data_IF_038179187819
#
_entry.id   IF_038179187819
#
_cell.length_a   1.000
_cell.length_b   1.000
_cell.length_c   1.000
_cell.angle_alpha   90.00
_cell.angle_beta   90.00
_cell.angle_gamma   90.00
#
_symmetry.space_group_name_H-M   'P 1'
#
loop_
_entity.id
_entity.type
_entity.pdbx_description
1 polymer ?
#
# COMPACT_ATOMS: atom_id res chain seq x y z
N UNK A 1 11.05 -21.76 7.25
CA UNK A 1 11.34 -20.90 5.94
C UNK A 1 11.30 -19.70 7.20
N UNK A 2 12.28 -18.23 7.06
CA UNK A 2 12.10 -16.97 7.54
C UNK A 2 10.99 -16.37 6.71
N UNK A 3 10.81 -14.73 7.03
CA UNK A 3 9.73 -14.18 6.47
C UNK A 3 9.71 -13.94 4.84
N UNK A 4 11.53 -13.45 4.40
CA UNK A 4 11.62 -13.09 3.07
C UNK A 4 11.70 -14.34 2.10
N UNK A 5 12.08 -15.33 2.32
CA UNK A 5 11.70 -17.19 2.16
C UNK A 5 10.76 -17.41 1.55
N UNK A 6 9.45 -17.40 2.25
CA UNK A 6 8.17 -17.38 2.42
C UNK A 6 7.78 -16.04 1.21
N UNK A 7 7.90 -15.00 1.12
CA UNK A 7 7.94 -14.21 0.12
C UNK A 7 8.61 -14.33 -1.31
N UNK A 8 9.72 -14.56 -1.14
CA UNK A 8 10.43 -15.11 -2.54
C UNK A 8 9.52 -16.64 -3.49
N UNK A 9 9.39 -17.29 -2.16
CA UNK A 9 8.88 -18.60 -2.65
C UNK A 9 7.44 -18.60 -3.44
N UNK A 10 6.33 -17.49 -2.57
CA UNK A 10 5.37 -16.91 -2.98
C UNK A 10 5.96 -16.30 -4.47
N UNK A 11 6.48 -15.60 -5.14
CA UNK A 11 7.09 -15.15 -5.94
C UNK A 11 7.33 -15.83 -7.11
N UNK A 12 8.09 -16.63 -6.88
CA UNK A 12 8.86 -17.69 -7.99
C UNK A 12 8.11 -19.13 -7.82
N UNK A 13 6.69 -19.11 -7.35
CA UNK A 13 6.01 -20.64 -7.28
C UNK A 13 6.41 -21.81 -7.12
N UNK A 14 7.33 -21.56 -5.96
CA UNK A 14 8.25 -22.49 -5.07
C UNK A 14 7.22 -22.66 -3.93
N UNK A 15 7.44 -24.23 -3.43
CA UNK A 15 6.29 -24.59 -1.91
C UNK A 15 7.22 -23.68 -0.34
N UNK A 16 6.49 -24.27 0.02
CA UNK A 16 6.82 -22.97 1.12
C UNK A 16 5.95 -23.90 2.44
N UNK A 17 6.55 -23.06 3.73
CA UNK A 17 6.36 -24.11 4.82
C UNK A 17 4.73 -23.60 5.46
N UNK A 18 4.58 -22.59 5.16
CA UNK A 18 3.55 -22.01 4.82
C UNK A 18 2.76 -20.82 4.20
N UNK A 19 2.11 -20.45 3.56
CA UNK A 19 1.67 -19.17 2.76
C UNK A 19 1.50 -18.28 3.62
N UNK A 20 2.38 -17.18 2.84
CA UNK A 20 3.17 -16.00 3.30
C UNK A 20 1.48 -14.91 3.77
N UNK A 21 2.06 -13.74 4.87
CA UNK A 21 0.84 -12.93 5.35
C UNK A 21 1.54 -11.59 5.11
N UNK A 22 0.87 -10.79 4.68
CA UNK A 22 0.57 -9.21 5.07
C UNK A 22 -0.68 -8.60 6.01
N UNK A 23 -0.43 -8.06 6.77
CA UNK A 23 -1.37 -7.25 7.51
C UNK A 23 -1.21 -5.67 7.30
N UNK A 24 -2.03 -5.30 6.95
CA UNK A 24 -2.27 -3.56 6.51
C UNK A 24 -2.51 -2.91 8.20
N UNK A 25 -0.86 -3.17 8.59
CA UNK A 25 -1.18 -2.79 10.41
C UNK A 25 0.18 -1.35 10.92
N UNK A 26 -0.16 -0.25 9.82
CA UNK A 26 0.44 0.60 9.99
C UNK A 26 0.41 1.13 10.92
N UNK A 27 -1.29 1.69 11.23
CA UNK A 27 -1.76 2.39 12.49
C UNK A 27 -1.74 1.49 13.90
N UNK A 28 -1.80 0.54 13.59
CA UNK A 28 -1.91 -0.57 14.90
C UNK A 28 -0.70 -0.27 15.82
N UNK A 29 0.14 -0.37 15.11
CA UNK A 29 1.35 -0.14 16.26
C UNK A 29 1.80 0.81 17.03
N UNK A 30 1.24 1.58 16.70
CA UNK A 30 0.96 2.63 17.70
C UNK A 30 0.47 2.10 19.57
N UNK A 31 -1.59 0.96 18.91
CA UNK A 31 -1.95 0.49 20.38
C UNK A 31 -0.76 -0.11 20.58
N UNK A 32 0.09 -0.86 20.20
CA UNK A 32 0.90 -1.97 21.00
C UNK A 32 1.71 -1.21 21.72
N UNK A 33 2.30 -0.48 21.00
CA UNK A 33 3.15 0.67 22.13
C UNK A 33 3.24 1.67 22.96
N UNK A 34 1.31 1.82 23.20
CA UNK A 34 1.03 2.90 23.76
C UNK A 34 1.47 4.48 23.31
N UNK A 35 1.92 4.74 21.94
CA UNK A 35 2.25 5.23 21.71
C UNK A 35 0.75 6.41 21.10
N UNK A 36 1.13 7.89 20.93
CA UNK A 36 -0.03 8.70 20.68
C UNK A 36 0.56 8.44 18.98
N UNK A 37 -0.71 8.60 18.50
CA UNK A 37 -0.69 8.78 16.61
C UNK A 37 -0.19 10.27 15.68
N UNK A 38 -0.13 11.04 17.06
CA UNK A 38 0.71 12.08 16.85
C UNK A 38 2.05 11.78 16.46
N UNK A 39 2.93 11.01 17.76
CA UNK A 39 4.06 10.86 17.85
C UNK A 39 4.27 9.37 17.06
N UNK A 40 3.53 9.04 16.63
CA UNK A 40 4.01 7.75 15.58
C UNK A 40 3.63 8.14 14.29
N UNK A 41 3.52 9.47 13.92
CA UNK A 41 3.20 9.76 12.14
C UNK A 41 4.36 10.77 12.34
N UNK A 42 5.00 11.09 13.42
CA UNK A 42 6.19 12.13 13.20
C UNK A 42 7.29 11.51 13.85
N UNK A 43 7.62 10.66 14.28
CA UNK A 43 9.11 10.48 14.70
C UNK A 43 9.00 8.95 14.03
N UNK A 44 9.80 8.80 13.58
CA UNK A 44 10.15 7.36 12.91
C UNK A 44 10.95 6.44 13.49
N UNK A 45 11.23 6.73 15.04
CA UNK A 45 12.04 5.60 16.08
C UNK A 45 10.39 4.99 16.43
N UNK A 46 9.98 5.60 16.73
CA UNK A 46 8.13 5.53 17.23
C UNK A 46 7.47 4.72 16.21
N UNK A 47 7.21 4.86 15.32
CA UNK A 47 6.90 4.29 14.34
C UNK A 47 7.47 2.53 14.04
N UNK A 48 8.58 2.54 13.61
CA UNK A 48 9.27 1.40 13.83
C UNK A 48 8.93 0.74 15.04
N UNK A 49 9.19 0.78 16.30
CA UNK A 49 9.00 0.58 17.57
C UNK A 49 7.33 -0.13 17.16
N UNK A 50 6.83 0.58 17.10
CA UNK A 50 5.57 -0.24 16.47
C UNK A 50 5.14 -0.95 15.70
N UNK A 51 6.22 -1.19 14.61
CA UNK A 51 6.11 -1.92 13.17
C UNK A 51 6.75 -3.30 13.86
N UNK A 52 7.85 -3.39 14.60
CA UNK A 52 8.58 -4.27 15.37
C UNK A 52 7.38 -4.76 16.26
N UNK A 53 6.74 -4.08 17.08
CA UNK A 53 5.31 -4.77 18.41
C UNK A 53 4.54 -5.33 17.25
N UNK A 54 4.44 -5.36 16.56
CA UNK A 54 3.64 -5.96 15.53
C UNK A 54 4.21 -7.30 14.83
N UNK A 55 5.43 -7.19 14.28
CA UNK A 55 5.97 -8.07 14.42
C UNK A 55 5.92 -9.39 14.94
N UNK A 56 6.64 -8.77 16.31
CA UNK A 56 6.43 -9.87 17.56
C UNK A 56 5.93 -10.27 18.15
N UNK A 57 4.49 -9.70 18.09
CA UNK A 57 3.19 -10.29 18.43
C UNK A 57 2.23 -11.21 17.54
N UNK A 58 2.00 -10.79 15.86
CA UNK A 58 1.59 -11.50 15.38
C UNK A 58 2.22 -11.99 13.88
N UNK A 59 4.11 -11.72 14.01
CA UNK A 59 4.17 -12.62 12.79
C UNK A 59 4.38 -12.14 11.59
N UNK A 60 3.40 -11.15 11.04
CA UNK A 60 3.32 -10.85 9.56
C UNK A 60 4.53 -11.39 8.77
N UNK A 61 4.86 -11.44 7.53
CA UNK A 61 5.72 -11.96 6.81
C UNK A 61 6.37 -10.45 5.42
N UNK A 62 5.77 -9.45 5.61
CA UNK A 62 5.52 -8.57 5.40
C UNK A 62 5.53 -7.00 6.50
N UNK A 63 6.53 -5.73 5.84
CA UNK A 63 6.40 -4.32 6.59
C UNK A 63 6.99 -3.41 5.75
N UNK A 64 5.63 -2.89 6.21
CA UNK A 64 6.09 -1.30 5.50
C UNK A 64 6.23 -0.10 6.01
N UNK A 65 6.69 0.98 5.59
CA UNK A 65 6.75 2.30 5.97
C UNK A 65 5.63 2.79 5.93
N UNK A 66 5.24 3.99 6.85
CA UNK A 66 3.89 4.25 7.24
C UNK A 66 2.91 4.58 6.17
N UNK A 67 1.66 3.76 5.95
CA UNK A 67 0.41 4.01 5.06
C UNK A 67 0.04 5.49 5.36
N UNK A 68 0.67 6.44 5.42
CA UNK A 68 0.41 8.02 5.82
C UNK A 68 -0.19 8.63 4.26
N UNK A 69 -0.93 8.30 3.87
CA UNK A 69 -1.28 9.13 3.03
C UNK A 69 -1.34 10.69 2.97
N UNK A 70 -1.40 11.37 3.61
CA UNK A 70 -1.25 12.71 3.81
C UNK A 70 0.23 13.25 3.70
N UNK A 71 1.01 12.38 4.15
CA UNK A 71 2.40 12.78 3.91
C UNK A 71 3.09 13.59 2.50
N UNK A 72 2.51 13.07 1.90
CA UNK A 72 2.60 13.58 0.12
C UNK A 72 1.73 14.97 0.45
N UNK A 73 0.86 15.03 0.85
CA UNK A 73 0.06 16.59 0.89
C UNK A 73 0.67 17.51 1.92
N UNK A 74 1.32 17.12 2.79
CA UNK A 74 2.26 17.97 3.78
C UNK A 74 3.61 18.32 3.21
N UNK A 75 4.01 17.73 2.10
CA UNK A 75 5.03 17.74 1.52
C UNK A 75 5.06 18.89 0.51
N UNK A 76 3.69 19.11 0.05
CA UNK A 76 3.10 19.96 -0.60
C UNK A 76 2.70 22.00 -0.16
N UNK A 77 3.01 21.32 0.90
CA UNK A 77 2.07 22.91 1.87
C UNK A 77 0.87 22.01 2.82
N UNK A 78 -0.22 21.41 2.11
CA UNK A 78 -1.59 20.75 2.50
C UNK A 78 -1.08 20.37 4.31
N UNK A 79 -2.06 20.51 5.22
CA UNK A 79 -2.17 20.47 6.41
C UNK A 79 -3.26 19.37 6.69
N UNK A 80 -2.58 17.83 7.91
CA UNK A 80 -3.57 16.92 8.34
C UNK A 80 -3.81 16.97 9.86
N UNK A 81 -4.76 16.53 10.12
CA UNK A 81 -5.21 16.45 11.51
C UNK A 81 -4.66 14.83 12.31
N UNK A 82 -4.12 15.14 13.18
CA UNK A 82 -4.11 13.83 14.09
C UNK A 82 -5.32 13.38 14.97
N UNK A 83 -6.09 12.87 15.15
CA UNK A 83 -7.34 12.02 15.30
C UNK A 83 -6.91 11.19 16.48
N UNK A 84 -7.44 11.02 17.39
CA UNK A 84 -6.91 9.85 18.78
C UNK A 84 -7.12 8.31 18.09
N UNK A 85 -8.17 8.09 17.75
CA UNK A 85 -8.33 6.92 17.80
C UNK A 85 -8.57 6.36 15.50
N UNK A 86 -8.46 7.08 14.99
CA UNK A 86 -8.49 7.00 13.22
C UNK A 86 -6.71 7.38 12.67
N UNK A 87 -7.13 6.80 11.62
CA UNK A 87 -6.00 7.49 10.63
C UNK A 87 -6.19 8.59 10.07
N UNK A 88 -4.75 8.93 10.05
CA UNK A 88 -4.67 10.88 9.54
C UNK A 88 -5.28 11.33 8.17
N UNK A 89 -6.10 12.12 8.45
CA UNK A 89 -6.56 12.59 6.33
C UNK A 89 -5.66 14.04 6.58
N UNK A 90 -5.80 14.31 5.17
CA UNK A 90 -5.62 16.37 4.99
C UNK A 90 -6.53 16.80 5.70
N UNK A 91 -6.74 17.81 6.40
CA UNK A 91 -6.99 18.89 6.77
C UNK A 91 -7.72 20.18 6.11
N UNK A 92 -6.76 20.79 5.76
CA UNK A 92 -6.28 21.77 4.66
C UNK A 92 -5.55 21.62 3.43
N UNK A 93 -6.26 21.92 2.41
CA UNK A 93 -5.58 21.80 1.13
C UNK A 93 -4.63 23.03 0.87
N UNK A 94 -3.17 22.02 0.32
CA UNK A 94 -2.67 23.87 -0.02
C UNK A 94 -2.83 24.96 -1.04
N UNK A 95 -3.73 23.94 -1.86
CA UNK A 95 -4.14 24.79 -3.01
C UNK A 95 -4.94 24.40 -3.47
N UNK A 96 -5.90 24.99 -4.37
CA UNK A 96 -7.57 25.00 -4.89
C UNK A 96 -7.93 24.52 -5.65
N UNK A 97 -6.81 24.49 -7.32
CA UNK A 97 -6.49 24.41 -8.34
C UNK A 97 -5.48 23.66 -8.61
N UNK A 98 -5.50 22.87 -10.12
CA UNK A 98 -4.19 21.90 -10.75
C UNK A 98 -3.39 23.61 -10.66
N UNK A 99 -4.00 24.95 -11.73
CA UNK A 99 -2.53 25.45 -12.23
C UNK A 99 -2.46 26.10 -10.79
N UNK A 100 -2.90 26.19 -9.66
CA UNK A 100 -2.43 26.86 -8.27
C UNK A 100 -1.72 25.63 -8.19
N UNK A 101 -1.54 24.13 -8.01
CA UNK A 101 -0.59 22.92 -7.84
C UNK A 101 0.75 23.59 -8.83
N UNK A 102 0.71 23.81 -9.91
CA UNK A 102 1.41 23.42 -10.61
C UNK A 102 2.65 24.82 -10.53
N UNK A 103 2.19 25.84 -9.62
CA UNK A 103 3.17 27.16 -9.16
C UNK A 103 3.53 26.36 -7.95
N UNK A 104 3.55 25.32 -7.21
CA UNK A 104 3.89 25.06 -5.71
C UNK A 104 5.52 24.45 -6.02
N UNK A 105 6.20 24.86 -5.33
CA UNK A 105 7.48 24.19 -5.52
C UNK A 105 7.64 22.67 -5.10
N UNK A 106 8.57 21.77 -5.76
CA UNK A 106 8.23 20.80 -5.87
C UNK A 106 9.27 20.24 -4.27
N UNK A 107 8.45 18.99 -3.42
CA UNK A 107 9.91 19.10 -2.43
C UNK A 107 10.49 18.28 -2.86
N UNK A 108 12.06 18.72 -2.12
CA UNK A 108 13.19 18.34 -2.14
C UNK A 108 13.37 16.75 -1.63
N UNK A 109 13.34 15.29 -2.09
CA UNK A 109 12.88 14.49 -1.28
C UNK A 109 14.25 13.67 -0.49
N UNK A 110 15.09 14.69 -0.21
CA UNK A 110 16.57 14.31 0.60
C UNK A 110 16.25 15.28 2.06
N UNK A 111 16.01 16.56 1.42
CA UNK A 111 15.47 17.85 2.75
C UNK A 111 14.16 17.63 3.14
N UNK A 112 13.02 17.49 2.98
CA UNK A 112 11.80 17.50 3.01
C UNK A 112 11.68 16.99 4.46
N UNK A 113 11.16 17.82 5.76
CA UNK A 113 11.12 17.12 7.12
C UNK A 113 10.02 15.88 6.71
N UNK A 114 8.90 16.31 6.02
CA UNK A 114 7.57 14.42 6.01
C UNK A 114 8.66 13.39 4.71
N UNK A 115 9.10 14.02 4.36
CA UNK A 115 9.62 13.14 2.87
C UNK A 115 10.91 12.14 3.90
N UNK A 116 11.56 12.68 4.43
CA UNK A 116 12.64 12.15 5.40
C UNK A 116 12.00 11.19 6.20
N UNK A 117 11.13 11.88 7.20
CA UNK A 117 10.37 11.30 7.99
C UNK A 117 9.88 9.42 7.35
N UNK A 118 9.14 8.76 5.83
CA UNK A 118 9.28 8.05 5.50
C UNK A 118 10.34 7.14 5.27
N UNK A 119 11.29 8.10 4.77
CA UNK A 119 12.41 7.38 4.45
C UNK A 119 13.54 6.75 5.39
N UNK A 120 13.48 7.78 6.94
CA UNK A 120 14.01 7.50 7.95
C UNK A 120 13.33 5.73 8.36
N UNK A 121 11.97 5.86 8.41
CA UNK A 121 11.51 4.82 8.95
C UNK A 121 11.90 3.01 8.46
N UNK A 122 12.12 3.45 6.76
CA UNK A 122 12.50 2.31 5.88
C UNK A 122 13.60 2.23 6.32
N UNK A 123 14.80 2.44 6.78
CA UNK A 123 15.92 2.91 6.84
C UNK A 123 16.44 1.71 8.58
N UNK A 124 15.76 2.23 9.77
CA UNK A 124 15.55 1.48 10.62
C UNK A 124 14.72 0.26 10.42
N UNK A 125 13.70 -0.11 9.86
CA UNK A 125 13.16 -1.34 9.98
C UNK A 125 14.08 -2.12 8.90
N UNK A 126 14.68 -2.06 7.86
CA UNK A 126 15.73 -2.66 6.74
C UNK A 126 16.99 -2.87 7.38
N UNK A 127 17.54 -1.89 8.30
CA UNK A 127 18.95 -2.27 9.37
C UNK A 127 18.06 -2.98 10.47
N UNK A 128 16.96 -3.26 11.00
CA UNK A 128 16.79 -4.31 11.74
C UNK A 128 16.21 -5.73 11.38
N UNK A 129 15.43 -5.77 10.15
CA UNK A 129 15.66 -7.00 9.58
C UNK A 129 15.99 -7.34 8.71
N UNK A 130 17.35 -7.14 8.28
CA UNK A 130 18.20 -7.36 7.10
C UNK A 130 18.20 -8.50 6.99
N UNK A 131 17.81 -9.25 5.40
CA UNK A 131 17.32 -10.29 5.34
C UNK A 131 17.10 -11.49 5.76
N UNK A 132 15.95 -11.17 6.82
CA UNK A 132 14.81 -11.74 7.24
C UNK A 132 13.43 -11.11 7.20
N UNK A 133 12.90 -10.00 6.91
CA UNK A 133 11.63 -9.56 6.59
C UNK A 133 11.68 -8.45 5.71
N UNK A 134 11.12 -8.57 4.24
CA UNK A 134 11.16 -7.65 3.46
C UNK A 134 10.08 -6.45 3.92
N UNK A 135 10.91 -4.84 3.54
CA UNK A 135 10.38 -4.26 4.33
C UNK A 135 10.04 -3.14 2.85
N UNK A 136 8.32 -2.63 2.89
CA UNK A 136 7.65 -2.03 1.46
C UNK A 136 7.61 -0.52 1.54
N UNK A 137 8.37 0.32 0.86
CA UNK A 137 8.10 1.60 0.65
C UNK A 137 6.54 2.24 0.29
N UNK A 138 5.66 2.37 0.87
CA UNK A 138 4.64 3.17 0.83
C UNK A 138 4.74 4.31 -0.13
N UNK A 139 4.04 4.23 -1.38
CA UNK A 139 4.13 5.55 -1.85
C UNK A 139 2.32 5.49 -2.81
N UNK A 140 1.45 6.93 -2.99
CA UNK A 140 0.79 6.77 -4.10
C UNK A 140 1.01 6.87 -5.31
N UNK A 141 0.15 6.46 -6.29
CA UNK A 141 0.39 6.58 -8.01
C UNK A 141 0.90 8.85 -8.60
N UNK A 142 1.76 8.78 -9.28
CA UNK A 142 1.71 10.12 -9.50
C UNK A 142 0.23 10.90 -9.46
N UNK A 143 -0.75 10.34 -10.32
CA UNK A 143 -2.16 10.64 -10.22
C UNK A 143 -2.73 10.66 -9.04
N UNK A 144 -2.88 10.17 -7.93
CA UNK A 144 -3.28 10.30 -6.72
C UNK A 144 -2.44 11.36 -5.86
N UNK A 145 -1.62 12.10 -6.45
CA UNK A 145 -0.58 13.05 -5.58
C UNK A 145 -1.78 14.34 -5.38
N UNK A 146 -2.28 14.78 -6.36
CA UNK A 146 -2.95 15.85 -6.08
C UNK A 146 -4.44 15.78 -5.53
N UNK A 147 -5.02 14.62 -5.51
CA UNK A 147 -6.13 14.57 -3.90
C UNK A 147 -5.64 15.32 -3.11
N UNK A 148 -4.41 15.00 -2.48
CA UNK A 148 -3.99 15.01 -1.20
C UNK A 148 -3.84 16.62 -0.99
N UNK A 149 -3.22 17.47 -2.15
CA UNK A 149 -2.70 18.65 -2.29
C UNK A 149 -3.91 19.57 -2.55
N UNK A 150 -5.30 19.51 -3.23
CA UNK A 150 -5.98 20.30 -3.99
C UNK A 150 -7.23 19.77 -3.74
N UNK A 151 -7.64 18.80 -3.30
CA UNK A 151 -8.77 18.27 -2.49
C UNK A 151 -9.54 17.16 -4.51
N UNK A 152 -9.91 16.11 -3.81
CA UNK A 152 -10.62 15.06 -4.83
C UNK A 152 -11.31 15.54 -6.16
N UNK A 153 -12.26 16.55 -5.52
CA UNK A 153 -12.66 17.54 -6.53
C UNK A 153 -12.37 18.11 -7.46
N UNK A 154 -11.76 18.86 -7.27
CA UNK A 154 -10.25 20.02 -8.13
C UNK A 154 -9.84 18.89 -8.97
N UNK A 155 -9.08 17.63 -8.44
CA UNK A 155 -8.58 17.08 -9.42
C UNK A 155 -9.47 16.79 -10.61
N UNK A 156 -10.60 15.86 -10.06
CA UNK A 156 -11.33 15.21 -11.14
C UNK A 156 -11.66 16.38 -12.07
N UNK A 157 -11.97 17.55 -11.88
CA UNK A 157 -12.75 18.30 -13.08
C UNK A 157 -11.59 18.70 -13.53
N UNK A 158 -9.73 18.44 -13.25
CA UNK A 158 -9.18 19.57 -14.43
C UNK A 158 -8.86 18.13 -15.04
N UNK A 159 -9.19 16.64 -14.64
CA UNK A 159 -8.75 15.09 -15.77
C UNK A 159 -9.78 15.23 -16.87
N UNK A 160 -11.10 15.77 -16.00
CA UNK A 160 -12.41 15.41 -17.23
C UNK A 160 -11.95 16.73 -18.25
N UNK A 161 -12.49 17.78 -17.49
CA UNK A 161 -12.52 19.19 -18.46
C UNK A 161 -11.01 20.12 -18.61
N UNK A 162 -9.91 19.90 -18.35
CA UNK A 162 -9.07 20.45 -18.32
C UNK A 162 -7.49 19.78 -18.42
N UNK A 163 -7.82 18.83 -19.23
CA UNK A 163 -6.78 17.57 -19.76
C UNK A 163 -5.18 17.91 -20.25
N UNK A 164 -5.10 19.25 -20.53
CA UNK A 164 -3.55 19.43 -21.06
C UNK A 164 -3.08 19.95 -19.66
N UNK A 165 -3.47 20.93 -18.17
CA UNK A 165 -3.64 21.60 -17.37
C UNK A 165 -3.08 19.95 -16.57
N UNK A 166 -3.74 18.64 -16.66
CA UNK A 166 -3.73 17.61 -15.65
C UNK A 166 -2.49 17.13 -16.14
N UNK A 167 -2.64 17.02 -17.53
CA UNK A 167 -1.08 16.29 -17.93
C UNK A 167 0.27 17.13 -17.71
N UNK A 168 0.05 18.53 -17.88
CA UNK A 168 1.43 19.21 -17.07
C UNK A 168 1.68 19.31 -15.61
N UNK A 169 0.71 18.97 -14.89
CA UNK A 169 0.75 18.44 -13.90
C UNK A 169 1.24 17.16 -13.27
N UNK A 170 0.96 16.05 -13.85
CA UNK A 170 1.73 14.51 -14.13
C UNK A 170 2.68 14.63 -14.61
N UNK A 171 2.99 14.85 -15.73
CA UNK A 171 4.55 15.30 -16.73
C UNK A 171 5.64 15.71 -15.34
N UNK A 172 4.91 16.52 -14.60
CA UNK A 172 5.76 17.38 -13.20
C UNK A 172 6.17 16.37 -11.95
N UNK A 173 4.89 15.72 -12.00
CA UNK A 173 4.81 15.00 -10.32
C UNK A 173 5.81 13.87 -10.62
N UNK A 174 5.96 13.03 -11.92
CA UNK A 174 6.31 11.82 -12.54
C UNK A 174 7.75 11.63 -11.87
N UNK A 175 8.46 12.85 -12.17
CA UNK A 175 10.07 13.02 -11.99
C UNK A 175 10.27 12.82 -10.33
N UNK A 176 9.29 13.27 -9.77
CA UNK A 176 9.21 13.61 -8.21
C UNK A 176 8.74 12.13 -7.56
N UNK A 177 7.80 11.54 -8.34
CA UNK A 177 7.35 10.36 -7.72
C UNK A 177 8.39 9.17 -7.99
N UNK A 178 9.71 9.01 -9.16
CA UNK A 178 10.40 8.77 -9.73
C UNK A 178 11.50 8.54 -8.80
N UNK A 179 11.93 9.83 -8.12
CA UNK A 179 12.82 10.23 -6.69
C UNK A 179 12.77 9.81 -6.00
N UNK A 180 11.69 9.98 -5.42
CA UNK A 180 10.96 9.43 -4.09
C UNK A 180 11.32 7.76 -3.74
N UNK A 181 10.68 7.11 -4.90
CA UNK A 181 10.53 5.37 -4.89
C UNK A 181 11.91 5.09 -5.24
N UNK A 182 13.40 5.87 -5.92
CA UNK A 182 14.59 5.17 -5.92
C UNK A 182 15.13 5.23 -4.53
N UNK A 183 15.00 6.58 -3.60
CA UNK A 183 14.80 6.79 -2.58
C UNK A 183 15.22 6.05 -1.32
N UNK A 184 13.58 5.55 -1.33
CA UNK A 184 13.00 4.62 -0.54
C UNK A 184 13.87 3.52 -0.56
N UNK A 185 14.15 2.86 -1.81
CA UNK A 185 14.61 1.32 -2.56
C UNK A 185 16.04 1.98 -2.09
N UNK A 186 17.17 2.61 -2.86
CA UNK A 186 18.29 3.05 -1.67
C UNK A 186 18.58 2.79 0.00
N UNK A 187 17.32 3.35 0.49
CA UNK A 187 17.39 3.19 1.91
C UNK A 187 17.34 1.74 2.71
N UNK A 188 16.99 1.30 1.48
CA UNK A 188 16.98 -0.27 2.25
C UNK A 188 15.71 -0.94 1.89
N UNK A 189 14.45 -0.06 0.79
CA UNK A 189 13.09 -1.07 0.76
C UNK A 189 13.53 -2.21 0.19
N UNK A 190 12.93 -3.58 0.42
CA UNK A 190 12.52 -4.70 -0.49
C UNK A 190 12.05 -4.19 -1.81
N UNK A 191 11.47 -3.21 -1.85
CA UNK A 191 10.33 -3.34 -3.06
C UNK A 191 9.18 -2.08 -2.56
N UNK A 192 8.80 -1.34 -3.41
CA UNK A 192 7.40 -0.30 -3.29
C UNK A 192 5.72 -0.83 -2.71
N UNK A 193 5.42 -0.49 -2.04
CA UNK A 193 3.58 -0.92 -2.04
C UNK A 193 3.18 0.68 -2.61
N UNK A 194 1.98 0.47 -4.21
CA UNK A 194 1.88 1.56 -4.64
C UNK A 194 0.17 1.34 -4.53
N UNK A 195 -0.49 2.59 -4.02
CA UNK A 195 -1.62 2.69 -4.23
C UNK A 195 -2.24 3.62 -5.45
N UNK A 196 -3.15 2.51 -6.40
CA UNK A 196 -3.48 3.60 -7.43
C UNK A 196 -4.73 3.58 -7.49
N UNK A 197 -5.41 4.56 -7.43
CA UNK A 197 -6.45 5.14 -7.79
C UNK A 197 -7.50 5.60 -9.02
N UNK A 198 -6.73 6.70 -9.43
CA UNK A 198 -7.09 7.60 -10.53
C UNK A 198 -6.74 6.97 -11.42
N UNK A 199 -6.48 5.43 -11.80
CA UNK A 199 -6.73 4.86 -13.24
C UNK A 199 -8.15 3.93 -13.18
N UNK A 200 -8.39 3.46 -11.91
CA UNK A 200 -9.63 2.79 -11.81
C UNK A 200 -10.57 3.35 -12.57
N UNK A 201 -11.62 2.17 -12.97
CA UNK A 201 -12.87 2.85 -14.07
C UNK A 201 -14.15 3.02 -12.83
N UNK A 202 -13.95 2.96 -11.61
CA UNK A 202 -14.54 2.96 -10.75
C UNK A 202 -14.75 4.60 -10.21
N UNK A 203 -13.72 5.80 -10.71
CA UNK A 203 -13.62 6.49 -10.37
C UNK A 203 -13.36 7.56 -11.62
N UNK A 204 -12.62 7.22 -12.45
CA UNK A 204 -11.85 8.15 -14.00
C UNK A 204 -12.80 7.08 -15.22
N UNK A 205 -12.99 8.20 -15.80
CA UNK A 205 -13.60 7.28 -17.22
C UNK A 205 -12.74 6.37 -17.81
N UNK A 206 -12.80 5.73 -18.78
CA UNK A 206 -11.60 5.05 -19.82
C UNK A 206 -10.91 5.97 -20.38
N UNK A 207 -11.57 6.73 -20.75
CA UNK A 207 -11.11 7.87 -21.61
C UNK A 207 -9.72 8.52 -20.70
N UNK A 208 -10.00 8.95 -19.45
CA UNK A 208 -9.21 9.26 -18.91
C UNK A 208 -8.07 8.57 -18.66
N UNK A 209 -8.57 7.38 -17.75
CA UNK A 209 -7.20 6.81 -17.45
C UNK A 209 -6.57 6.39 -18.82
N UNK A 210 -7.19 6.08 -19.95
CA UNK A 210 -6.39 5.25 -21.45
C UNK A 210 -5.51 6.38 -21.84
N UNK A 211 -5.64 7.83 -21.49
CA UNK A 211 -4.93 8.88 -22.43
C UNK A 211 -3.92 10.18 -21.35
N UNK A 212 -4.44 9.70 -19.98
CA UNK A 212 -3.64 10.38 -19.19
C UNK A 212 -3.10 9.43 -18.00
N UNK A 213 -3.77 8.72 -17.12
CA UNK A 213 -3.18 8.28 -15.90
C UNK A 213 -2.74 6.98 -15.86
N UNK A 214 -2.61 5.88 -16.91
CA UNK A 214 -2.17 4.91 -17.18
C UNK A 214 -1.01 4.89 -18.14
N UNK A 215 -0.65 5.98 -19.19
CA UNK A 215 0.65 6.09 -19.79
C UNK A 215 1.54 6.49 -18.75
N UNK A 216 1.27 8.01 -17.71
CA UNK A 216 1.83 8.45 -16.92
C UNK A 216 2.61 7.55 -16.10
N UNK A 217 1.27 6.19 -15.58
CA UNK A 217 1.65 5.69 -15.00
C UNK A 217 2.93 4.47 -15.19
N UNK A 218 2.89 3.98 -16.54
CA UNK A 218 3.75 3.16 -17.11
C UNK A 218 5.10 3.30 -16.91
N UNK A 219 5.07 4.92 -17.39
CA UNK A 219 6.37 5.76 -17.34
C UNK A 219 7.29 5.63 -16.05
N UNK A 220 6.42 5.74 -15.21
CA UNK A 220 6.95 6.33 -13.61
C UNK A 220 7.61 5.07 -13.53
N UNK A 221 6.23 3.41 -13.41
CA UNK A 221 6.90 2.39 -12.92
C UNK A 221 8.48 2.20 -13.63
N UNK A 222 8.59 2.42 -15.07
CA UNK A 222 9.66 1.62 -15.70
C UNK A 222 10.71 2.98 -15.15
N UNK A 223 10.55 3.80 -14.61
CA UNK A 223 11.88 4.37 -14.20
C UNK A 223 12.16 3.74 -12.91
N UNK A 224 11.23 3.15 -12.16
CA UNK A 224 11.83 2.81 -10.69
C UNK A 224 12.68 1.67 -10.48
N UNK A 225 13.59 1.16 -10.20
CA UNK A 225 14.72 -0.18 -10.34
C UNK A 225 14.44 -1.36 -9.34
N UNK A 226 12.91 -1.64 -8.85
CA UNK A 226 12.47 -2.65 -7.74
C UNK A 226 10.88 -3.20 -8.23
N UNK A 227 10.81 -3.98 -7.22
CA UNK A 227 9.25 -4.67 -7.42
C UNK A 227 8.43 -4.22 -6.95
N UNK A 228 7.00 -3.94 -7.35
CA UNK A 228 6.03 -3.12 -6.71
C UNK A 228 5.19 -3.82 -6.53
N UNK A 229 4.52 -3.57 -5.54
CA UNK A 229 2.98 -4.31 -4.86
C UNK A 229 2.10 -3.19 -5.19
N UNK A 230 1.10 -3.42 -6.32
CA UNK A 230 0.02 -2.66 -6.67
C UNK A 230 -1.46 -2.53 -5.89
N UNK A 231 -1.98 -1.65 -4.97
CA UNK A 231 -2.99 -1.82 -4.37
C UNK A 231 -4.42 -1.15 -5.47
N UNK A 232 -5.19 -2.02 -4.86
CA UNK A 232 -6.32 -1.29 -5.57
C UNK A 232 -6.97 -0.35 -5.09
N UNK A 233 -6.72 0.50 -4.15
CA UNK A 233 -7.25 1.61 -3.68
C UNK A 233 -8.72 1.51 -2.57
N UNK A 234 -8.96 0.23 -2.60
CA UNK A 234 -10.43 0.35 -2.16
C UNK A 234 -11.62 0.12 -3.23
N UNK A 235 -11.13 -0.40 -4.92
CA UNK A 235 -11.97 -0.38 -5.68
C UNK A 235 -11.73 -2.06 -6.38
N UNK A 236 -12.82 -2.53 -6.81
CA UNK A 236 -12.68 -4.04 -7.35
C UNK A 236 -11.74 -4.19 -8.61
N UNK A 237 -10.91 -4.61 -8.83
CA UNK A 237 -9.73 -4.99 -9.90
C UNK A 237 -9.69 -6.06 -10.42
N UNK A 238 -10.62 -7.05 -9.96
CA UNK A 238 -10.31 -8.20 -11.32
C UNK A 238 -10.64 -8.18 -12.55
N UNK A 239 -12.09 -7.60 -12.52
CA UNK A 239 -12.43 -7.19 -13.66
C UNK A 239 -11.94 -6.30 -14.84
N UNK A 240 -10.84 -5.55 -14.27
CA UNK A 240 -10.07 -4.61 -14.71
C UNK A 240 -8.67 -4.64 -14.64
N UNK A 241 -8.45 -6.10 -14.94
CA UNK A 241 -6.93 -6.55 -14.32
C UNK A 241 -6.35 -6.65 -15.72
N UNK A 242 -6.85 -7.26 -17.15
CA UNK A 242 -6.49 -6.56 -18.09
C UNK A 242 -5.81 -5.23 -18.54
N UNK A 243 -6.23 -4.34 -17.54
CA UNK A 243 -5.53 -3.06 -17.96
C UNK A 243 -4.19 -2.67 -16.61
N UNK A 244 -4.05 -2.91 -15.88
CA UNK A 244 -2.85 -3.45 -15.38
C UNK A 244 -2.32 -4.12 -15.02
N UNK A 245 -2.32 -5.34 -15.73
CA UNK A 245 -1.66 -6.29 -15.83
C UNK A 245 -0.06 -6.05 -16.98
N UNK A 246 0.95 -6.27 -16.38
CA UNK A 246 2.30 -5.96 -17.64
C UNK A 246 2.47 -4.84 -17.18
N UNK A 247 2.11 -4.07 -15.82
CA UNK A 247 2.51 -3.04 -15.75
C UNK A 247 3.79 -2.94 -15.21
N UNK A 248 5.35 -2.34 -15.61
CA UNK A 248 6.58 -2.58 -15.17
C UNK A 248 6.72 -2.72 -13.73
N UNK A 249 7.79 -3.67 -13.49
CA UNK A 249 7.79 -3.64 -12.11
C UNK A 249 6.58 -4.33 -11.20
N UNK A 250 5.62 -4.26 -11.42
CA UNK A 250 4.54 -5.02 -10.72
C UNK A 250 4.58 -6.58 -10.93
N UNK A 251 4.98 -6.81 -9.83
CA UNK A 251 5.06 -8.15 -8.92
C UNK A 251 4.02 -8.86 -8.51
N UNK A 252 3.12 -8.28 -7.83
CA UNK A 252 1.94 -8.64 -6.77
C UNK A 252 1.16 -7.90 -7.26
N UNK A 253 -0.12 -8.00 -6.84
CA UNK A 253 -1.48 -7.11 -7.40
C UNK A 253 -2.81 -7.53 -5.74
N UNK A 254 -2.66 -6.58 -4.57
CA UNK A 254 -4.25 -6.87 -4.03
C UNK A 254 -5.40 -6.88 -4.34
N UNK A 255 -6.06 -7.58 -4.40
CA UNK A 255 -7.60 -8.03 -4.80
C UNK A 255 -8.06 -7.47 -3.85
N UNK A 256 -9.90 -7.07 -4.05
CA UNK A 256 -10.96 -6.31 -3.04
C UNK A 256 -11.18 -7.42 -2.14
N UNK A 257 -11.66 -7.01 -1.55
CA UNK A 257 -12.60 -7.76 -0.08
C UNK A 257 -13.71 -9.12 -0.62
N UNK A 258 -14.47 -8.87 -1.32
CA UNK A 258 -15.59 -9.27 -2.09
C UNK A 258 -15.03 -10.23 -3.56
N UNK A 259 -14.23 -10.10 -3.88
CA UNK A 259 -13.52 -10.22 -5.47
C UNK A 259 -12.83 -12.14 -4.79
N UNK A 260 -12.75 -13.19 -5.65
CA UNK A 260 -12.56 -14.44 -5.58
C UNK A 260 -11.36 -14.38 -6.06
N UNK A 261 -9.65 -15.06 -5.09
CA UNK A 261 -8.50 -15.42 -5.66
C UNK A 261 -8.48 -16.38 -6.78
N UNK A 262 -9.05 -17.05 -7.29
CA UNK A 262 -9.05 -18.00 -8.06
C UNK A 262 -9.51 -17.05 -9.44
N UNK A 263 -10.61 -16.15 -9.54
CA UNK A 263 -10.70 -15.65 -10.90
C UNK A 263 -9.60 -14.38 -10.88
N UNK A 264 -8.95 -13.65 -9.77
CA UNK A 264 -7.58 -13.03 -10.16
C UNK A 264 -6.79 -14.10 -10.34
N UNK A 265 -6.29 -14.94 -10.37
CA UNK A 265 -5.59 -15.67 -10.91
C UNK A 265 -5.75 -16.06 -12.48
N UNK A 266 -6.95 -16.25 -12.87
CA UNK A 266 -7.11 -16.90 -14.36
C UNK A 266 -7.00 -15.79 -15.03
N UNK A 267 -6.88 -14.15 -14.37
CA UNK A 267 -7.23 -12.74 -15.40
C UNK A 267 -5.87 -12.51 -15.53
N UNK A 268 -4.70 -12.45 -14.04
CA UNK A 268 -3.81 -12.63 -14.18
C UNK A 268 -2.64 -13.18 -14.90
N UNK A 269 -2.92 -14.71 -15.08
CA UNK A 269 -1.77 -16.23 -15.50
C UNK A 269 -1.31 -16.22 -14.46
N UNK A 270 -0.05 -17.06 -15.18
CA UNK A 270 1.34 -17.15 -14.29
C UNK A 270 2.13 -15.77 -14.45
N UNK A 271 2.82 -15.86 -12.85
CA UNK A 271 3.73 -14.83 -12.78
C UNK A 271 3.68 -13.62 -11.59
N UNK A 272 2.68 -12.80 -11.61
CA UNK A 272 2.34 -12.03 -10.80
C UNK A 272 1.59 -13.17 -9.41
N UNK A 273 2.11 -12.63 -8.51
CA UNK A 273 1.35 -13.02 -6.99
C UNK A 273 0.29 -12.15 -6.73
N UNK A 274 -0.84 -12.59 -6.35
CA UNK A 274 -2.50 -12.50 -6.06
C UNK A 274 -2.10 -12.08 -3.98
N UNK A 275 -2.72 -11.38 -3.58
CA UNK A 275 -2.67 -10.50 -2.86
C UNK A 275 -4.09 -10.26 -2.15
N UNK A 276 -4.69 -11.05 -1.14
CA UNK A 276 -6.08 -10.55 -0.25
C UNK A 276 -6.47 -11.55 0.38
N UNK A 277 -7.91 -11.85 0.86
CA UNK A 277 -8.85 -10.71 0.81
C UNK A 277 -9.46 -10.49 2.02
N UNK A 278 -8.79 -9.92 3.19
CA UNK A 278 -9.02 -9.83 4.02
C UNK A 278 -9.72 -8.25 4.57
N UNK A 279 -10.70 -8.09 5.04
CA UNK A 279 -11.40 -6.84 5.67
C UNK A 279 -10.52 -6.34 6.72
N UNK A 280 -9.52 -5.49 6.61
CA UNK A 280 -8.46 -5.12 7.26
C UNK A 280 -9.40 -4.12 8.79
N UNK A 281 -10.01 -3.05 7.83
CA UNK A 281 -11.21 -2.36 8.81
C UNK A 281 -12.10 -3.40 9.78
N UNK A 282 -12.70 -4.20 8.84
CA UNK A 282 -13.78 -4.90 9.79
C UNK A 282 -13.60 -6.26 10.64
N UNK A 283 -12.10 -6.78 10.54
CA UNK A 283 -11.80 -7.04 11.58
C UNK A 283 -12.55 -6.84 12.96
N UNK A 284 -12.72 -5.78 13.28
CA UNK A 284 -13.58 -4.94 14.56
C UNK A 284 -14.53 -5.66 15.13
N UNK A 285 -15.50 -6.01 13.43
CA UNK A 285 -16.88 -6.49 14.12
C UNK A 285 -16.61 -7.86 13.74
N UNK A 286 -16.00 -8.73 13.81
CA UNK A 286 -16.15 -10.21 13.94
C UNK A 286 -15.13 -10.92 15.23
N UNK A 287 -15.97 -12.05 15.65
CA UNK A 287 -15.16 -13.26 16.34
C UNK A 287 -13.79 -13.38 15.89
N UNK A 288 -12.94 -13.91 16.41
CA UNK A 288 -11.82 -14.58 16.39
C UNK A 288 -11.81 -15.91 15.58
N UNK A 289 -12.68 -16.57 15.74
CA UNK A 289 -13.52 -17.59 15.24
C UNK A 289 -13.86 -17.39 13.76
N UNK A 290 -14.51 -16.32 13.67
CA UNK A 290 -14.95 -15.66 12.03
C UNK A 290 -13.73 -15.85 11.50
N UNK A 291 -13.09 -14.61 11.63
CA UNK A 291 -11.90 -14.44 11.15
C UNK A 291 -11.26 -15.37 10.86
N UNK A 292 -11.11 -16.31 11.73
CA UNK A 292 -10.67 -17.87 11.30
C UNK A 292 -10.98 -18.60 9.85
N UNK A 293 -12.40 -18.56 9.98
CA UNK A 293 -13.32 -19.04 9.21
C UNK A 293 -13.13 -18.54 7.52
N UNK A 294 -12.81 -17.40 8.05
CA UNK A 294 -12.71 -15.98 6.68
C UNK A 294 -11.22 -16.60 5.55
N UNK A 295 -10.42 -16.54 6.96
CA UNK A 295 -8.81 -16.62 6.78
C UNK A 295 -9.09 -18.04 5.80
N UNK A 296 -9.67 -19.62 6.13
CA UNK A 296 -9.50 -20.74 5.28
C UNK A 296 -10.20 -21.04 4.56
N UNK A 297 -11.60 -20.08 4.38
CA UNK A 297 -12.22 -20.26 3.33
C UNK A 297 -11.21 -19.42 2.13
N UNK A 298 -10.60 -18.39 2.21
CA UNK A 298 -9.93 -17.56 1.28
C UNK A 298 -8.88 -18.49 0.85
N UNK A 299 -7.91 -18.93 1.68
CA UNK A 299 -6.87 -20.13 1.46
C UNK A 299 -7.58 -21.59 0.61
N UNK A 300 -8.83 -21.75 0.83
CA UNK A 300 -9.37 -22.84 -0.33
C UNK A 300 -9.67 -22.16 -1.21
N UNK A 301 -10.41 -20.95 -1.68
CA UNK A 301 -10.64 -20.69 -3.27
C UNK A 301 -9.39 -20.20 -3.77
N UNK A 302 -7.90 -19.73 -2.83
CA UNK A 302 -7.24 -19.92 -3.58
C UNK A 302 -6.76 -21.00 -4.48
N UNK A 303 -7.30 -22.67 -3.72
CA UNK A 303 -6.54 -24.01 -4.85
C UNK A 303 -5.32 -24.04 -4.50
N UNK A 304 -4.86 -24.41 -5.26
CA UNK A 304 -3.30 -24.96 -5.23
C UNK A 304 -2.24 -23.87 -5.48
N UNK A 305 -2.49 -22.52 -5.94
CA UNK A 305 -2.50 -21.66 -6.27
C UNK A 305 -1.23 -21.00 -4.78
N UNK A 306 0.23 -21.47 -5.46
CA UNK A 306 1.49 -20.92 -4.51
C UNK A 306 2.04 -19.56 -4.48
N UNK A 307 1.53 -18.80 -5.97
CA UNK A 307 1.67 -17.05 -6.18
C UNK A 307 0.81 -16.40 -5.43
N UNK A 308 0.18 -16.97 -3.90
CA UNK A 308 -0.43 -15.89 -3.47
C UNK A 308 -0.06 -15.74 -1.87
N UNK A 309 -0.25 -14.72 -1.38
CA UNK A 309 -0.40 -13.99 -0.13
C UNK A 309 -1.03 -13.98 0.34
N UNK A 310 -1.72 -14.14 1.96
CA UNK A 310 -3.17 -13.92 2.76
C UNK A 310 -2.40 -12.66 3.35
N UNK A 311 -3.56 -11.57 3.09
CA UNK A 311 -3.15 -10.18 3.46
C UNK A 311 -4.64 -9.41 3.83
N UNK A 312 -4.57 -8.62 4.97
CA UNK A 312 -5.65 -7.60 4.76
C UNK A 312 -5.90 -6.78 3.89
N UNK A 313 -6.50 -6.31 3.08
CA UNK A 313 -6.82 -5.28 2.25
C UNK A 313 -8.01 -4.12 2.38
N UNK A 314 -7.74 -3.30 1.62
CA UNK A 314 -9.09 -2.19 1.18
C UNK A 314 -7.89 -1.16 2.37
N UNK A 315 -7.84 -0.65 3.68
CA UNK A 315 -6.88 0.00 4.31
C UNK A 315 -6.51 -0.45 5.55
N UNK A 316 -5.81 0.10 6.56
CA UNK A 316 -5.45 -0.56 7.78
C UNK A 316 -6.26 -1.13 8.72
N UNK A 317 -6.38 -1.82 9.47
CA UNK A 317 -6.47 -2.44 10.64
C UNK A 317 -6.67 -1.21 11.40
N UNK A 318 -7.98 -1.35 12.17
CA UNK A 318 -8.85 -0.12 13.10
C UNK A 318 -7.84 -0.02 14.10
N UNK A 319 -7.34 0.63 14.92
CA UNK A 319 -6.65 1.01 16.03
C UNK A 319 -7.46 0.04 17.52
N UNK A 320 -9.02 0.10 16.99
CA UNK A 320 -9.53 -0.73 18.52
C UNK A 320 -9.63 -1.86 18.35
N UNK A 321 -9.26 -2.61 17.21
CA UNK A 321 -9.43 -3.86 16.75
C UNK A 321 -8.77 -5.33 17.78
N UNK A 322 -9.46 -5.12 18.61
CA UNK A 322 -8.87 -6.55 19.60
C UNK A 322 -8.41 -7.58 18.90
N UNK A 323 -6.85 -7.48 20.14
CA UNK A 323 -5.42 -8.43 19.31
C UNK A 323 -5.97 -9.61 19.59
N UNK A 324 -6.72 -10.50 19.71
CA UNK A 324 -7.29 -11.91 19.47
C UNK A 324 -7.49 -12.30 18.11
N UNK A 325 -8.24 -10.85 17.71
CA UNK A 325 -9.06 -10.55 16.22
C UNK A 325 -7.76 -10.64 15.01
N UNK A 326 -6.48 -10.09 15.39
CA UNK A 326 -5.69 -9.91 14.32
C UNK A 326 -4.82 -11.03 14.82
N UNK A 327 -4.64 -11.50 15.61
CA UNK A 327 -3.76 -12.66 15.97
C UNK A 327 -4.40 -14.09 15.30
N UNK A 328 -6.01 -14.15 15.54
CA UNK A 328 -6.52 -15.01 14.37
C UNK A 328 -6.07 -15.31 12.97
N UNK A 329 -5.71 -14.40 12.35
CA UNK A 329 -5.47 -14.30 10.93
C UNK A 329 -3.65 -14.65 11.01
N UNK A 330 -3.10 -14.61 11.49
CA UNK A 330 -1.74 -15.32 11.20
C UNK A 330 -1.55 -16.85 11.69
N UNK A 331 -2.92 -16.54 12.91
CA UNK A 331 -3.08 -18.21 13.47
C UNK A 331 -3.46 -19.45 12.53
N UNK A 332 -4.73 -19.12 11.37
CA UNK A 332 -5.33 -19.83 11.09
C UNK A 332 -4.37 -20.76 10.02
N UNK A 333 -2.82 -19.57 9.55
CA UNK A 333 -2.15 -20.34 8.47
C UNK A 333 -1.47 -21.46 9.23
N UNK A 334 -1.32 -21.78 10.25
CA UNK A 334 -0.59 -22.78 10.95
C UNK A 334 -1.53 -24.21 11.20
N UNK A 335 -3.16 -23.78 10.89
CA UNK A 335 -3.64 -25.27 10.24
C UNK A 335 -3.70 -25.78 9.00
N UNK A 336 -3.10 -24.67 8.01
CA UNK A 336 -3.18 -25.58 6.12
C UNK A 336 -1.88 -26.00 6.15
N UNK A 337 -0.78 -26.06 7.34
CA UNK A 337 0.65 -26.55 6.68
C UNK A 337 0.16 -28.37 7.70
N UNK A 338 -1.04 -28.61 8.27
CA UNK A 338 -1.58 -29.85 8.23
C UNK A 338 -1.57 -31.06 7.21
N UNK A 339 -0.71 -31.88 6.93
CA UNK A 339 -0.72 -32.62 5.91
C UNK A 339 -2.23 -33.56 6.09
#
# INVERSE_FOLDING_TARGET
>A
MNSLERVLAALQDQPADRPACFLNSSLYGARLTGATLADHYNDAAVYAEGQQAVRDRFAPDLLTSPFFVPALGEAFGSTWRARPRQAPNVDRFAALSAEEMLKLPLPDVDSHPRLVYLRETIRILAKRYAGEVPIFGVLVSPADIPPLVIGLEAWLDALLFQPEVARALLDRLTPFFVELGRAMLADGATGLALTCNLANRFIVTDRVAETLTLPNLKTALAAIPGPVIFHHGGCPLVEQLGRFKGLPNVVAYFIDVDEDPAAARRALGPGPVVMGNLDGPGLIDLSPEAIEARCLRTLAQRGPDRQFILSTCSADIQLDTPAECVAAVTASLLQVVRP
#
